data_IF_948589683775
#
_entry.id   IF_948589683775
#
_cell.length_a   1.000
_cell.length_b   1.000
_cell.length_c   1.000
_cell.angle_alpha   90.00
_cell.angle_beta   90.00
_cell.angle_gamma   90.00
#
_symmetry.space_group_name_H-M   'P 1'
#
loop_
_entity.id
_entity.type
_entity.pdbx_description
1 polymer ?
#
# COMPACT_ATOMS: atom_id res chain seq x y z
N UNK A 1 -3.57 -3.34 3.27
CA UNK A 1 -3.45 -2.23 4.41
C UNK A 1 -4.43 -1.71 5.53
N UNK A 2 -5.43 -1.59 4.54
CA UNK A 2 -7.33 -1.35 5.30
C UNK A 2 -7.67 -2.58 5.83
N UNK A 3 -7.66 -3.98 6.02
CA UNK A 3 -7.66 -4.53 7.41
C UNK A 3 -7.18 -4.22 8.30
N UNK A 4 -6.27 -3.49 8.26
CA UNK A 4 -5.61 -3.67 10.00
C UNK A 4 -6.01 -2.18 10.54
N UNK A 5 -6.28 -2.07 12.08
CA UNK A 5 -6.15 -1.32 12.79
C UNK A 5 -4.73 -0.23 13.07
N UNK A 6 -4.96 0.97 12.84
CA UNK A 6 -3.74 1.93 13.00
C UNK A 6 -2.53 1.47 13.90
N UNK A 7 -1.44 1.38 13.17
CA UNK A 7 -0.18 0.69 13.78
C UNK A 7 1.07 0.92 13.03
N UNK A 8 2.15 0.97 13.59
CA UNK A 8 3.48 1.31 13.21
C UNK A 8 3.98 0.10 11.66
N UNK A 9 3.61 -1.02 12.74
CA UNK A 9 3.85 -2.47 11.70
C UNK A 9 2.42 -3.43 11.79
N UNK A 10 2.15 -3.81 10.72
CA UNK A 10 0.94 -4.84 10.83
C UNK A 10 1.43 -6.12 11.20
N UNK A 11 1.00 -7.04 11.84
CA UNK A 11 1.43 -8.50 11.46
C UNK A 11 0.06 -8.89 11.38
N UNK A 12 -0.07 -10.32 10.48
CA UNK A 12 -1.18 -10.80 10.06
C UNK A 12 -2.04 -11.30 11.52
N UNK A 13 -1.49 -11.73 12.21
CA UNK A 13 -2.51 -12.49 13.52
C UNK A 13 -3.45 -10.91 14.27
N UNK A 14 -3.25 -9.40 14.01
CA UNK A 14 -3.56 -8.83 14.44
C UNK A 14 -4.94 -8.17 14.15
N UNK A 15 -4.98 -9.06 12.66
CA UNK A 15 -6.53 -8.72 11.95
C UNK A 15 -7.74 -8.85 13.17
N UNK A 16 -7.08 -9.83 13.71
CA UNK A 16 -8.85 -10.67 14.62
C UNK A 16 -9.02 -10.44 15.96
N UNK A 17 -7.76 -9.71 16.56
CA UNK A 17 -7.43 -9.42 17.50
C UNK A 17 -8.27 -7.93 17.65
N UNK A 18 -8.10 -6.85 16.88
CA UNK A 18 -8.07 -5.80 16.88
C UNK A 18 -9.52 -5.07 15.45
N UNK A 19 -9.94 -4.18 15.29
CA UNK A 19 -11.01 -3.29 14.88
C UNK A 19 -10.28 -2.73 13.03
N UNK A 20 -10.92 -2.81 12.45
CA UNK A 20 -10.00 -1.89 10.97
C UNK A 20 -10.13 -0.44 11.50
N UNK A 21 -9.28 0.18 10.85
CA UNK A 21 -9.12 1.99 10.63
C UNK A 21 -10.43 2.44 10.81
N UNK A 22 -11.45 3.52 11.52
CA UNK A 22 -12.19 4.41 11.15
C UNK A 22 -12.32 4.77 10.10
N UNK A 23 -11.24 5.41 9.69
CA UNK A 23 -11.12 5.71 8.30
C UNK A 23 -11.33 4.69 7.21
N UNK A 24 -11.02 3.58 7.04
CA UNK A 24 -10.94 2.04 6.50
C UNK A 24 -11.94 1.38 6.67
N UNK A 25 -13.14 2.09 7.73
CA UNK A 25 -14.00 0.83 8.41
C UNK A 25 -14.46 -0.02 7.74
N UNK A 26 -15.36 0.42 6.37
CA UNK A 26 -16.40 -0.32 5.78
C UNK A 26 -15.58 -1.43 4.84
N UNK A 27 -14.61 -0.60 4.38
CA UNK A 27 -13.72 -1.20 3.41
C UNK A 27 -12.89 -2.31 4.28
N UNK A 28 -12.49 -2.13 5.31
CA UNK A 28 -11.79 -2.83 6.09
C UNK A 28 -12.44 -3.93 6.69
N UNK A 29 -13.71 -3.87 7.19
CA UNK A 29 -14.59 -5.28 7.32
C UNK A 29 -15.34 -5.65 6.02
N UNK A 30 -15.22 -5.23 4.87
CA UNK A 30 -15.82 -5.75 3.58
C UNK A 30 -14.28 -7.07 3.61
N UNK A 31 -13.43 -6.75 3.46
CA UNK A 31 -12.18 -7.72 3.35
C UNK A 31 -11.76 -8.91 4.20
N UNK A 32 -12.35 -8.21 5.65
CA UNK A 32 -12.30 -9.07 6.15
C UNK A 32 -13.01 -10.08 7.23
N UNK A 33 -14.98 -9.30 5.93
CA UNK A 33 -15.26 -11.08 5.50
C UNK A 33 -15.45 -11.76 4.26
N UNK A 34 -14.62 -11.00 3.63
CA UNK A 34 -14.33 -12.06 2.29
C UNK A 34 -13.00 -12.93 2.72
N UNK A 35 -11.92 -12.70 4.14
CA UNK A 35 -11.41 -13.81 4.25
C UNK A 35 -11.64 -14.61 5.68
N UNK A 36 -12.71 -14.42 6.23
CA UNK A 36 -13.85 -15.08 7.05
C UNK A 36 -14.65 -16.24 6.20
N UNK A 37 -14.71 -15.58 4.88
CA UNK A 37 -15.46 -16.66 3.88
C UNK A 37 -14.71 -17.45 3.55
N UNK A 38 -13.45 -17.41 2.88
CA UNK A 38 -12.54 -18.32 3.10
C UNK A 38 -12.11 -19.71 3.89
N UNK A 39 -12.45 -18.76 5.19
CA UNK A 39 -12.21 -19.92 6.20
C UNK A 39 -13.27 -20.95 6.31
N UNK A 40 -14.93 -19.97 6.21
CA UNK A 40 -16.00 -21.19 6.06
C UNK A 40 -15.94 -22.18 5.62
N UNK A 41 -15.34 -21.80 3.81
CA UNK A 41 -15.23 -23.07 3.13
C UNK A 41 -14.57 -23.46 3.25
N UNK A 42 -13.28 -23.45 3.97
CA UNK A 42 -12.09 -24.75 4.43
C UNK A 42 -13.06 -25.32 5.69
N UNK A 43 -13.23 -24.81 6.76
CA UNK A 43 -13.90 -25.79 7.71
C UNK A 43 -15.54 -26.12 7.05
N UNK A 44 -16.29 -25.72 6.81
CA UNK A 44 -17.53 -26.46 6.45
C UNK A 44 -17.61 -27.54 5.50
N UNK A 45 -16.47 -27.11 4.46
CA UNK A 45 -16.47 -28.06 3.06
C UNK A 45 -15.23 -28.74 2.84
N UNK A 46 -14.25 -28.83 3.81
CA UNK A 46 -12.82 -28.94 3.50
C UNK A 46 -12.25 -28.92 2.36
N UNK A 47 -12.66 -27.55 2.00
CA UNK A 47 -12.50 -27.11 0.59
C UNK A 47 -10.70 -25.81 1.33
N UNK A 48 -9.93 -26.42 0.98
CA UNK A 48 -8.34 -25.52 1.51
C UNK A 48 -7.70 -25.16 0.26
N UNK A 49 -8.43 -24.22 -0.56
CA UNK A 49 -7.97 -24.16 -1.98
C UNK A 49 -7.90 -22.85 -1.97
N UNK A 50 -8.12 -21.90 -1.10
CA UNK A 50 -7.78 -20.48 -1.22
C UNK A 50 -7.03 -19.89 -0.24
N UNK A 51 -5.89 -19.12 -0.78
CA UNK A 51 -4.62 -18.10 -0.31
C UNK A 51 -5.06 -16.61 -0.37
N UNK A 52 -4.97 -16.07 1.39
CA UNK A 52 -5.44 -14.73 1.42
C UNK A 52 -3.51 -14.12 1.26
N UNK A 53 -3.95 -12.89 0.62
CA UNK A 53 -2.93 -12.28 0.53
C UNK A 53 -2.93 -10.38 1.04
N UNK A 54 -2.06 -10.18 1.68
CA UNK A 54 -2.85 -8.72 2.16
C UNK A 54 -1.23 -7.76 1.58
N UNK A 55 -1.57 -7.29 0.46
CA UNK A 55 -0.48 -6.24 0.21
C UNK A 55 -0.29 -4.75 0.54
N UNK A 56 0.42 -4.27 0.82
CA UNK A 56 0.90 -3.04 1.01
C UNK A 56 0.62 -1.81 0.30
N UNK A 57 0.99 -0.93 -0.03
CA UNK A 57 0.74 0.01 -1.29
C UNK A 57 0.97 -0.11 -2.44
N UNK A 58 0.25 -0.97 -3.13
CA UNK A 58 0.45 -0.88 -4.71
C UNK A 58 0.47 -0.76 -5.71
N UNK A 59 1.71 -0.03 -6.03
CA UNK A 59 2.10 1.12 -7.31
C UNK A 59 2.44 0.15 -8.66
N UNK A 60 2.15 0.78 -10.17
CA UNK A 60 2.43 0.12 -11.00
C UNK A 60 2.09 0.66 -12.28
N UNK A 61 2.64 0.35 -13.34
CA UNK A 61 2.75 1.07 -14.78
C UNK A 61 1.09 1.07 -15.31
N UNK A 62 0.23 0.60 -14.49
CA UNK A 62 -1.29 0.28 -14.89
C UNK A 62 -2.27 0.93 -14.02
N UNK A 63 -1.87 1.99 -12.91
CA UNK A 63 -2.24 2.52 -11.94
C UNK A 63 -3.41 3.25 -12.59
N UNK A 64 -4.52 3.38 -11.31
CA UNK A 64 -5.60 4.39 -11.22
C UNK A 64 -4.89 5.70 -11.27
N UNK A 65 -4.91 6.55 -12.79
CA UNK A 65 -4.57 7.91 -12.45
C UNK A 65 -6.25 8.98 -12.56
N UNK A 66 -6.96 8.46 -11.96
CA UNK A 66 -8.21 9.43 -11.71
C UNK A 66 -7.67 10.46 -10.39
N UNK A 67 -9.52 10.87 -10.32
CA UNK A 67 -9.49 11.29 -8.97
C UNK A 67 -9.89 10.49 -7.82
N UNK A 68 -9.44 9.30 -7.88
CA UNK A 68 -9.11 8.60 -6.29
C UNK A 68 -7.89 7.62 -6.00
N UNK A 69 -7.22 8.62 -7.07
CA UNK A 69 -5.79 7.61 -7.38
C UNK A 69 -5.17 7.81 -5.95
N UNK A 70 -3.71 6.67 -5.94
CA UNK A 70 -3.14 6.73 -5.24
C UNK A 70 -1.81 7.40 -5.29
N UNK A 71 -1.05 7.88 -3.64
CA UNK A 71 -0.56 9.20 -3.58
C UNK A 71 0.69 9.01 -4.93
N UNK A 72 1.45 8.10 -5.28
CA UNK A 72 1.95 7.66 -5.94
C UNK A 72 1.35 7.82 -8.00
N UNK A 73 1.18 7.37 -7.81
CA UNK A 73 0.22 8.05 -8.78
C UNK A 73 -0.28 9.53 -9.05
N UNK A 74 -1.21 9.93 -7.96
CA UNK A 74 -0.70 11.40 -7.98
C UNK A 74 -0.39 11.69 -8.52
N UNK A 75 0.88 11.89 -7.66
CA UNK A 75 2.17 13.05 -7.41
C UNK A 75 2.86 12.57 -9.12
N UNK A 76 3.02 11.32 -9.90
CA UNK A 76 2.97 11.01 -10.97
C UNK A 76 2.32 12.06 -12.42
N UNK A 77 1.25 11.74 -11.85
CA UNK A 77 0.07 12.45 -12.67
C UNK A 77 0.33 13.92 -12.73
N UNK A 78 0.46 14.38 -11.63
CA UNK A 78 0.93 15.96 -11.51
C UNK A 78 2.16 16.26 -12.25
N UNK A 79 3.49 15.79 -11.60
CA UNK A 79 4.62 15.97 -11.91
C UNK A 79 4.47 16.00 -13.78
N UNK A 80 4.35 14.55 -13.95
CA UNK A 80 4.47 14.30 -15.32
C UNK A 80 3.63 14.64 -16.58
N UNK A 81 2.43 14.50 -16.13
CA UNK A 81 1.21 15.03 -16.81
C UNK A 81 1.11 15.95 -16.45
N UNK A 82 0.13 16.87 -15.64
CA UNK A 82 -0.06 18.13 -15.66
C UNK A 82 1.13 19.44 -15.86
N UNK A 83 2.19 18.56 -15.17
CA UNK A 83 3.56 19.35 -14.83
C UNK A 83 3.36 20.69 -14.04
N UNK A 84 2.87 20.29 -13.09
CA UNK A 84 2.72 20.63 -11.86
C UNK A 84 3.98 21.20 -11.07
N UNK A 85 4.88 22.59 -11.57
CA UNK A 85 5.76 23.39 -11.07
C UNK A 85 5.79 24.15 -9.99
N UNK A 86 5.97 24.32 -9.25
CA UNK A 86 6.05 23.75 -8.21
C UNK A 86 5.33 22.60 -8.37
N UNK A 87 5.78 21.14 -7.59
CA UNK A 87 4.83 20.26 -7.33
C UNK A 87 4.75 20.39 -5.70
N UNK A 88 3.22 20.68 -5.46
CA UNK A 88 2.81 21.00 -4.05
C UNK A 88 2.46 19.73 -3.66
N UNK A 89 2.79 19.02 -2.12
CA UNK A 89 2.50 17.91 -1.34
C UNK A 89 1.87 18.45 -0.79
N UNK A 90 1.13 17.82 -0.18
CA UNK A 90 0.04 17.72 1.11
C UNK A 90 0.82 17.30 2.70
N UNK A 91 0.55 18.14 3.55
CA UNK A 91 1.55 18.18 4.98
C UNK A 91 3.15 18.41 4.94
N UNK A 92 3.65 17.67 5.54
CA UNK A 92 5.17 18.14 5.81
C UNK A 92 6.29 16.69 5.15
N UNK A 93 5.46 15.79 4.18
CA UNK A 93 5.99 14.78 3.55
C UNK A 93 6.89 13.90 4.87
N UNK A 94 6.64 13.42 6.41
CA UNK A 94 6.47 12.84 7.33
C UNK A 94 6.06 11.27 7.18
N UNK A 95 5.02 11.17 6.87
CA UNK A 95 4.53 9.90 6.98
C UNK A 95 5.18 8.58 6.22
N UNK A 96 5.70 7.72 7.04
CA UNK A 96 6.14 6.33 6.24
C UNK A 96 5.24 5.48 5.89
N UNK A 97 5.48 5.26 4.24
CA UNK A 97 4.63 4.03 3.93
C UNK A 97 5.27 2.83 2.97
N UNK A 98 5.08 1.72 3.08
CA UNK A 98 5.40 0.54 2.91
C UNK A 98 4.48 0.26 1.32
N UNK A 99 5.50 0.45 0.13
CA UNK A 99 4.86 0.66 -1.16
C UNK A 99 6.06 -0.41 -1.85
N UNK A 100 4.74 -1.39 -2.62
CA UNK A 100 5.52 -3.08 -3.41
C UNK A 100 5.00 -2.64 -4.80
N UNK A 101 5.53 -3.29 -5.48
CA UNK A 101 5.47 -2.90 -7.08
C UNK A 101 4.56 -4.01 -7.57
N UNK A 102 3.45 -3.83 -8.29
CA UNK A 102 2.56 -4.77 -9.23
C UNK A 102 2.58 -6.20 -9.32
N UNK A 103 4.20 -5.93 -9.75
CA UNK A 103 4.42 -7.06 -10.20
C UNK A 103 5.29 -8.29 -9.75
N UNK A 104 5.68 -7.64 -8.67
CA UNK A 104 5.86 -8.25 -7.10
C UNK A 104 5.15 -8.72 -6.37
N UNK A 105 3.79 -7.97 -6.29
CA UNK A 105 2.67 -8.88 -5.91
C UNK A 105 1.61 -9.57 -6.48
N UNK A 106 1.86 -9.84 -7.62
CA UNK A 106 1.64 -11.09 -9.09
C UNK A 106 1.97 -12.16 -8.73
N UNK A 107 4.00 -12.25 -8.25
CA UNK A 107 4.27 -12.90 -8.22
C UNK A 107 3.92 -13.83 -6.63
N UNK A 108 3.95 -13.02 -5.92
CA UNK A 108 3.61 -12.90 -4.16
C UNK A 108 2.36 -13.52 -4.32
N UNK A 109 0.98 -13.52 -5.53
CA UNK A 109 -0.08 -14.07 -5.25
C UNK A 109 -0.12 -15.81 -6.03
N UNK A 110 1.20 -15.67 -7.38
CA UNK A 110 1.21 -17.33 -7.65
C UNK A 110 1.88 -18.12 -6.62
N UNK A 111 2.99 -17.77 -6.19
CA UNK A 111 3.78 -18.49 -4.97
C UNK A 111 2.59 -18.62 -3.70
N UNK A 112 2.08 -17.64 -3.27
CA UNK A 112 0.99 -18.39 -2.25
C UNK A 112 0.29 -19.18 -2.53
N UNK A 113 -0.64 -19.44 -4.13
CA UNK A 113 -1.19 -20.63 -4.71
C UNK A 113 -0.50 -21.72 -4.70
N UNK A 114 0.68 -21.37 -5.34
CA UNK A 114 1.29 -23.18 -6.06
C UNK A 114 2.13 -23.60 -4.48
N UNK A 115 2.35 -22.79 -3.27
CA UNK A 115 2.29 -23.33 -2.12
C UNK A 115 1.54 -23.85 -1.21
N UNK A 116 -0.29 -23.50 -1.60
CA UNK A 116 -1.17 -23.84 -1.12
C UNK A 116 -1.62 -23.47 0.26
N UNK A 117 -0.86 -21.85 0.88
CA UNK A 117 -0.81 -21.55 1.82
C UNK A 117 -2.43 -21.05 1.96
N UNK A 118 -2.29 -21.49 3.27
CA UNK A 118 -4.00 -21.38 3.68
C UNK A 118 -3.87 -20.25 4.98
N UNK A 119 -2.75 -19.55 5.53
CA UNK A 119 -2.38 -18.84 6.32
C UNK A 119 -2.63 -17.24 5.71
N UNK A 120 -3.31 -16.34 5.71
CA UNK A 120 -2.96 -14.80 5.29
C UNK A 120 -1.19 -14.48 5.73
N UNK A 121 -0.55 -14.20 4.35
CA UNK A 121 0.13 -13.50 4.37
C UNK A 121 0.17 -11.99 3.83
N UNK A 122 1.11 -11.16 4.70
CA UNK A 122 1.12 -10.06 4.13
C UNK A 122 2.69 -9.61 2.63
N UNK A 123 2.08 -9.46 1.54
CA UNK A 123 2.86 -8.55 0.97
C UNK A 123 3.47 -7.18 0.79
N UNK A 124 4.47 -6.88 1.17
CA UNK A 124 5.29 -5.56 1.53
C UNK A 124 6.40 -5.56 0.81
N UNK A 125 7.32 -4.88 1.03
CA UNK A 125 8.47 -4.21 0.35
C UNK A 125 9.39 -4.61 1.69
N UNK A 126 8.82 -4.64 3.17
CA UNK A 126 9.73 -4.87 4.19
C UNK A 126 10.12 -3.41 4.63
N UNK A 127 9.97 -2.25 3.58
CA UNK A 127 11.37 -1.13 3.69
C UNK A 127 10.17 0.33 3.76
N UNK A 128 10.17 0.72 4.32
CA UNK A 128 9.37 2.33 4.68
C UNK A 128 10.16 3.17 4.29
N UNK A 129 9.31 4.09 3.29
CA UNK A 129 9.37 5.65 2.65
C UNK A 129 9.07 6.85 2.96
N UNK A 130 9.71 8.07 3.41
CA UNK A 130 8.89 8.70 3.90
C UNK A 130 8.06 9.33 2.41
N UNK A 131 7.37 9.78 2.55
CA UNK A 131 6.28 11.16 1.46
C UNK A 131 7.22 12.05 0.98
N UNK A 132 8.42 12.47 1.86
CA UNK A 132 9.35 13.17 1.56
C UNK A 132 10.28 12.60 0.42
N UNK A 133 11.03 11.31 0.77
CA UNK A 133 11.71 10.65 0.05
C UNK A 133 11.22 9.98 -1.37
N UNK A 134 9.47 9.91 -1.41
CA UNK A 134 9.14 9.56 -2.68
C UNK A 134 9.19 10.70 -3.11
N UNK A 135 8.60 12.25 -3.08
CA UNK A 135 8.37 13.14 -3.76
C UNK A 135 9.77 13.84 -4.26
N UNK A 136 10.68 13.70 -3.00
CA UNK A 136 12.08 14.08 -4.18
C UNK A 136 12.92 12.69 -5.20
N UNK A 137 12.58 11.73 -4.70
CA UNK A 137 12.58 10.93 -6.07
C UNK A 137 12.09 10.76 -7.31
N UNK A 138 10.81 11.26 -7.24
CA UNK A 138 9.80 11.61 -8.35
C UNK A 138 10.25 12.81 -8.78
N UNK A 139 10.93 14.29 -8.86
CA UNK A 139 11.43 15.04 -9.30
C UNK A 139 13.08 14.83 -9.44
N UNK A 140 13.55 14.15 -8.97
CA UNK A 140 14.76 13.79 -9.63
C UNK A 140 15.01 12.88 -10.50
N UNK A 141 14.01 11.90 -10.80
CA UNK A 141 13.34 11.72 -12.32
C UNK A 141 13.04 12.38 -13.33
N UNK A 142 12.18 13.42 -12.91
CA UNK A 142 11.76 13.99 -13.65
C UNK A 142 12.81 14.90 -14.19
N UNK A 143 13.91 15.37 -13.31
CA UNK A 143 15.00 16.25 -13.62
C UNK A 143 15.79 16.03 -14.67
N UNK A 144 16.23 14.39 -14.63
CA UNK A 144 17.19 13.71 -15.14
C UNK A 144 16.57 13.28 -16.86
N UNK A 145 15.72 13.27 -16.77
CA UNK A 145 14.93 12.48 -17.88
C UNK A 145 14.20 13.99 -19.31
N UNK A 146 13.96 15.53 -18.57
CA UNK A 146 13.66 16.57 -19.25
C UNK A 146 14.74 17.87 -18.80
N UNK A 147 16.06 17.55 -18.14
CA UNK A 147 16.87 18.37 -18.12
C UNK A 147 16.27 20.04 -17.16
N UNK A 148 15.63 19.55 -16.87
CA UNK A 148 14.76 20.73 -15.76
C UNK A 148 14.01 20.75 -14.92
N UNK A 149 14.60 22.14 -13.64
CA UNK A 149 14.80 22.11 -12.29
C UNK A 149 13.15 22.32 -11.87
N UNK A 150 13.02 21.42 -10.89
CA UNK A 150 11.08 21.55 -10.05
C UNK A 150 11.42 21.57 -8.78
N UNK A 151 11.01 22.26 -7.97
CA UNK A 151 10.56 22.69 -6.57
C UNK A 151 9.80 21.71 -6.19
N UNK A 152 9.63 21.33 -5.32
CA UNK A 152 8.80 20.56 -4.21
C UNK A 152 8.05 21.69 -3.13
N UNK A 153 6.90 22.36 -2.80
CA UNK A 153 6.41 22.85 -1.83
C UNK A 153 5.48 22.15 -1.22
N UNK A 154 5.18 22.21 0.26
CA UNK A 154 4.63 21.41 1.45
C UNK A 154 3.15 22.25 1.90
N UNK A 155 2.49 22.01 1.50
CA UNK A 155 0.91 22.90 1.87
C UNK A 155 0.70 22.04 3.62
N UNK A 156 1.12 22.48 4.51
CA UNK A 156 0.78 22.21 6.10
C UNK A 156 -0.69 22.19 6.26
N UNK A 157 -1.22 22.59 5.79
CA UNK A 157 -2.76 22.86 6.02
C UNK A 157 -3.51 21.78 5.61
N UNK A 158 -3.09 20.92 4.92
CA UNK A 158 -3.73 19.45 4.38
C UNK A 158 -2.82 18.52 5.73
N UNK A 159 -4.15 17.79 5.98
CA UNK A 159 -3.39 16.76 7.14
C UNK A 159 -2.39 15.63 6.64
N UNK A 160 -1.64 15.11 7.23
CA UNK A 160 -0.29 14.09 7.23
C UNK A 160 -1.06 13.27 6.64
N UNK A 161 -2.32 12.31 7.22
CA UNK A 161 -2.72 10.40 7.58
C UNK A 161 -1.84 10.21 8.88
N UNK A 162 -1.85 9.30 9.08
CA UNK A 162 -1.20 8.44 9.62
C UNK A 162 0.65 7.96 9.84
N UNK A 163 1.07 8.26 11.16
CA UNK A 163 2.64 8.85 10.93
C UNK A 163 3.23 7.39 9.92
N UNK A 164 3.40 6.13 10.44
CA UNK A 164 3.43 5.03 10.04
C UNK A 164 2.87 4.14 9.36
N UNK A 165 2.82 3.43 8.34
CA UNK A 165 2.18 2.01 7.90
C UNK A 165 3.06 1.06 7.02
N UNK A 166 3.46 -0.15 7.91
CA UNK A 166 4.36 -0.91 7.40
C UNK A 166 3.95 -1.86 7.52
N UNK A 167 4.12 -2.78 6.73
CA UNK A 167 3.79 -4.50 6.60
C UNK A 167 4.88 -5.34 7.39
N UNK A 168 5.06 -6.12 8.22
CA UNK A 168 5.80 -7.39 8.57
C UNK A 168 5.65 -8.69 7.37
N UNK A 169 6.74 -8.91 7.18
CA UNK A 169 7.48 -9.38 6.21
C UNK A 169 7.58 -11.26 6.14
N UNK A 170 7.77 -11.28 7.66
CA UNK A 170 8.45 -12.50 8.36
C UNK A 170 7.89 -13.12 7.98
N UNK A 171 6.46 -13.61 7.43
CA UNK A 171 5.72 -14.95 7.57
C UNK A 171 6.14 -14.84 5.66
N UNK A 172 6.07 -13.89 4.78
CA UNK A 172 6.03 -14.18 3.57
C UNK A 172 7.45 -14.54 3.41
N UNK A 173 8.97 -14.46 4.05
CA UNK A 173 9.80 -14.94 3.90
C UNK A 173 10.30 -16.01 4.33
N UNK A 174 9.29 -16.65 5.54
CA UNK A 174 9.58 -17.49 5.76
C UNK A 174 9.46 -19.55 5.23
#
# INVERSE_FOLDING_TARGET
VGVYQPAEVFYEDDVWKTFPSEKDKYAGWAKRLGELQAEVYSVSFDWNKASVVRPANIYGRHDNFGPESTVIASLIKRLFGEKEHPLICWGDGSPIRDFIYAGDVADGIIKAYEQKLTQPINLGSGTGVTIRELAETLVDIYEEMYDKKVGIEWDSTKPNGDAKRLMSTERAES
#
